data_IF_770770015356
#
_entry.id   IF_770770015356
#
_cell.length_a   1.000
_cell.length_b   1.000
_cell.length_c   1.000
_cell.angle_alpha   90.00
_cell.angle_beta   90.00
_cell.angle_gamma   90.00
#
_symmetry.space_group_name_H-M   'P 1'
#
loop_
_entity.id
_entity.type
_entity.pdbx_description
1 polymer ?
#
# COMPACT_ATOMS: atom_id res chain seq x y z
N UNK A 1 -2.37 -19.83 22.00
CA UNK A 1 -3.42 -18.89 21.94
C UNK A 1 -4.54 -18.36 21.22
N UNK A 2 -5.84 -19.12 20.96
CA UNK A 2 -6.24 -19.03 19.88
C UNK A 2 -7.05 -17.54 20.02
N UNK A 3 -6.46 -16.98 18.51
CA UNK A 3 -6.90 -15.59 18.06
C UNK A 3 -8.46 -15.71 17.52
N UNK A 4 -9.34 -15.91 18.24
CA UNK A 4 -10.90 -16.18 17.84
C UNK A 4 -11.16 -14.87 17.93
N UNK A 5 -11.43 -14.21 16.15
CA UNK A 5 -12.70 -12.85 16.96
C UNK A 5 -13.76 -12.94 17.58
N UNK A 6 -14.28 -12.56 18.55
CA UNK A 6 -15.08 -12.97 19.74
C UNK A 6 -17.01 -13.16 18.82
N UNK A 7 -17.10 -14.05 19.24
CA UNK A 7 -18.72 -14.95 18.21
C UNK A 7 -19.71 -13.75 18.29
N UNK A 8 -19.58 -13.00 19.36
CA UNK A 8 -20.65 -11.79 19.15
C UNK A 8 -20.55 -10.95 18.21
N UNK A 9 -19.38 -10.40 17.25
CA UNK A 9 -19.58 -9.72 16.01
C UNK A 9 -20.21 -10.69 14.95
N UNK A 10 -20.43 -11.82 14.53
CA UNK A 10 -21.08 -12.89 13.50
C UNK A 10 -22.29 -13.63 14.33
N UNK A 11 -22.77 -12.47 14.01
CA UNK A 11 -24.98 -13.15 14.38
C UNK A 11 -25.22 -13.47 12.93
N UNK A 12 -26.00 -15.04 13.23
CA UNK A 12 -26.32 -15.32 11.71
C UNK A 12 -27.61 -14.70 11.09
N UNK A 13 -27.42 -13.18 11.23
CA UNK A 13 -27.98 -12.48 10.43
C UNK A 13 -27.20 -12.09 9.08
N UNK A 14 -27.48 -12.05 7.44
CA UNK A 14 -26.42 -12.26 6.37
C UNK A 14 -26.13 -10.80 6.27
N UNK A 15 -25.38 -10.21 7.08
CA UNK A 15 -25.10 -8.72 6.86
C UNK A 15 -23.74 -8.75 6.13
N UNK A 16 -24.35 -7.42 4.82
CA UNK A 16 -23.40 -7.57 4.09
C UNK A 16 -22.18 -6.60 4.26
N UNK A 17 -20.80 -6.87 3.88
CA UNK A 17 -19.75 -6.47 3.87
C UNK A 17 -19.15 -5.33 2.51
N UNK A 18 -18.65 -4.91 2.93
CA UNK A 18 -17.39 -3.66 2.16
C UNK A 18 -15.90 -4.01 2.40
N UNK A 19 -15.00 -3.72 2.11
CA UNK A 19 -13.45 -3.65 2.06
C UNK A 19 -13.01 -2.53 1.39
N UNK A 20 -12.43 -2.00 2.20
CA UNK A 20 -11.98 -0.32 1.22
C UNK A 20 -10.08 -0.99 1.98
N UNK A 21 -9.29 -1.46 0.94
CA UNK A 21 -8.12 -1.40 0.80
C UNK A 21 -7.15 -0.60 1.41
N UNK A 22 -6.03 -1.17 2.07
CA UNK A 22 -4.84 0.09 2.42
C UNK A 22 -3.86 0.50 1.57
N UNK A 23 -3.21 0.78 2.09
CA UNK A 23 -1.73 1.23 1.04
C UNK A 23 -1.40 -0.11 0.34
N UNK A 24 -0.86 0.44 -0.89
CA UNK A 24 -0.52 -1.03 -1.70
C UNK A 24 -1.43 -2.15 -2.40
N UNK A 25 -3.04 -1.78 -1.21
CA UNK A 25 -3.80 -3.07 -1.37
C UNK A 25 -4.61 -3.25 -2.00
N UNK A 26 -4.46 -2.79 -3.59
CA UNK A 26 -5.26 -2.55 -4.77
C UNK A 26 -4.51 -2.89 -6.00
N UNK A 27 -5.03 -3.72 -6.97
CA UNK A 27 -4.29 -3.53 -8.43
C UNK A 27 -4.33 -2.86 -8.52
N UNK A 28 -3.58 -1.77 -9.67
CA UNK A 28 -3.29 -1.07 -10.79
C UNK A 28 -2.90 -1.25 -12.25
N UNK A 29 -3.78 -0.74 -13.25
CA UNK A 29 -3.31 -0.59 -14.56
C UNK A 29 -2.79 0.03 -15.05
N UNK A 30 -1.77 0.12 -16.27
CA UNK A 30 -1.50 1.58 -16.77
C UNK A 30 -1.05 1.27 -18.17
N UNK A 31 -1.27 2.27 -18.51
CA UNK A 31 -1.25 2.63 -20.24
C UNK A 31 -0.14 3.81 -20.95
N UNK A 32 0.82 3.71 -21.39
CA UNK A 32 1.90 4.03 -21.71
C UNK A 32 1.66 4.89 -22.76
N UNK A 33 0.70 5.15 -23.31
CA UNK A 33 -0.17 6.01 -24.90
C UNK A 33 0.78 7.54 -24.65
N UNK A 34 1.21 7.98 -25.09
CA UNK A 34 1.93 9.24 -25.04
C UNK A 34 3.20 9.70 -24.22
N UNK A 35 3.97 8.52 -23.67
CA UNK A 35 5.08 8.54 -22.66
C UNK A 35 6.18 9.56 -23.67
N UNK A 36 6.49 10.97 -23.04
CA UNK A 36 7.82 11.84 -24.28
C UNK A 36 9.08 11.24 -24.14
N UNK A 37 9.53 10.60 -22.79
CA UNK A 37 11.08 10.47 -22.52
C UNK A 37 10.59 8.61 -21.56
N UNK A 38 11.84 8.14 -21.56
CA UNK A 38 11.89 7.20 -20.54
C UNK A 38 13.08 7.54 -19.64
N UNK A 39 13.53 6.48 -18.60
CA UNK A 39 14.56 6.82 -18.18
C UNK A 39 15.38 5.76 -18.04
N UNK A 40 15.47 4.60 -18.93
CA UNK A 40 16.39 3.80 -20.13
C UNK A 40 16.25 3.22 -21.32
N UNK A 41 16.91 2.78 -22.12
CA UNK A 41 16.66 2.92 -23.48
C UNK A 41 15.29 1.56 -23.79
N UNK A 42 15.82 0.55 -22.73
CA UNK A 42 14.77 -0.72 -22.61
C UNK A 42 13.22 -0.30 -22.21
N UNK A 43 13.42 0.43 -20.99
CA UNK A 43 11.81 0.99 -20.67
C UNK A 43 10.80 1.31 -21.76
N UNK A 44 9.38 0.50 -22.13
CA UNK A 44 8.48 0.74 -22.89
C UNK A 44 8.00 2.38 -22.72
N UNK A 45 7.69 2.65 -23.91
CA UNK A 45 7.53 4.10 -24.18
C UNK A 45 5.86 4.37 -24.48
N UNK A 46 5.23 2.85 -25.23
CA UNK A 46 4.26 2.55 -25.39
C UNK A 46 3.54 1.11 -25.25
N UNK A 47 2.23 1.22 -24.73
CA UNK A 47 1.45 -0.13 -24.77
C UNK A 47 0.28 0.08 -25.66
N UNK A 48 -0.30 -1.32 -26.36
CA UNK A 48 -1.11 -1.08 -27.46
C UNK A 48 -2.54 -1.23 -26.24
N UNK A 49 -2.70 -1.50 -25.01
CA UNK A 49 -3.78 -1.59 -23.96
C UNK A 49 -3.06 -1.65 -22.44
N UNK A 50 -3.79 -1.69 -21.45
CA UNK A 50 -3.51 -1.63 -20.24
C UNK A 50 -2.70 -3.07 -19.74
N UNK A 51 -1.73 -2.84 -19.10
CA UNK A 51 -0.81 -3.70 -18.35
C UNK A 51 -1.17 -3.77 -17.22
N UNK A 52 -1.02 -4.81 -16.23
CA UNK A 52 -0.56 -4.54 -15.10
C UNK A 52 0.57 -3.85 -14.50
N UNK A 53 0.22 -2.98 -14.02
CA UNK A 53 1.33 -2.56 -13.15
C UNK A 53 1.84 -2.47 -12.03
N UNK A 54 0.16 -2.64 -10.58
CA UNK A 54 0.38 -3.43 -9.97
C UNK A 54 -0.73 -4.08 -9.33
N UNK A 55 -0.19 -5.31 -8.62
CA UNK A 55 1.77 -6.10 -8.09
C UNK A 55 1.51 -6.87 -9.42
N UNK A 56 2.87 -6.91 -10.13
CA UNK A 56 3.55 -7.79 -10.92
C UNK A 56 4.98 -7.92 -11.14
N UNK A 57 5.49 -8.87 -10.70
CA UNK A 57 6.59 -9.47 -10.24
C UNK A 57 7.55 -8.88 -10.86
N UNK A 58 7.80 -8.81 -12.08
CA UNK A 58 8.59 -8.60 -13.50
C UNK A 58 8.79 -7.21 -13.24
N UNK A 59 8.28 -6.82 -12.72
CA UNK A 59 8.68 -5.06 -12.76
C UNK A 59 9.21 -4.60 -11.92
N UNK A 60 9.77 -5.86 -10.48
CA UNK A 60 10.28 -5.53 -9.78
C UNK A 60 12.17 -5.82 -10.06
N UNK A 61 11.89 -6.61 -11.10
CA UNK A 61 13.40 -7.06 -11.27
C UNK A 61 14.44 -6.42 -11.73
N UNK A 62 16.01 -6.63 -10.90
CA UNK A 62 16.58 -5.14 -11.24
C UNK A 62 17.03 -4.27 -12.14
N UNK A 63 16.40 -4.54 -13.42
CA UNK A 63 16.64 -3.77 -14.99
C UNK A 63 15.11 -3.18 -14.78
N UNK A 64 14.08 -3.98 -14.16
CA UNK A 64 12.64 -3.24 -14.60
C UNK A 64 12.35 -2.33 -13.46
N UNK A 65 12.80 -1.79 -12.26
CA UNK A 65 12.60 -1.29 -10.70
C UNK A 65 12.25 -0.15 -11.03
N UNK A 66 13.10 1.01 -12.35
CA UNK A 66 13.55 2.27 -12.09
C UNK A 66 12.28 2.30 -13.58
N UNK A 67 12.06 1.53 -14.50
CA UNK A 67 10.58 1.59 -15.50
C UNK A 67 9.41 1.31 -14.62
N UNK A 68 9.26 1.14 -13.34
CA UNK A 68 8.14 0.36 -12.72
C UNK A 68 8.12 1.80 -12.23
N UNK A 69 8.87 1.97 -11.53
CA UNK A 69 9.18 3.39 -10.50
C UNK A 69 8.54 4.57 -11.08
N UNK A 70 9.27 4.67 -12.26
CA UNK A 70 8.92 5.91 -13.26
C UNK A 70 7.17 5.86 -13.93
N UNK A 71 6.74 4.84 -14.22
CA UNK A 71 5.51 4.63 -14.38
C UNK A 71 4.70 4.59 -13.16
N UNK A 72 4.88 4.49 -12.24
CA UNK A 72 4.15 4.35 -10.81
C UNK A 72 4.02 5.89 -9.86
N UNK A 73 4.62 6.65 -10.38
CA UNK A 73 5.05 8.07 -9.82
C UNK A 73 3.92 8.81 -9.82
N UNK A 74 3.76 9.91 -9.46
CA UNK A 74 2.67 11.08 -9.37
C UNK A 74 3.97 11.95 -9.94
N UNK A 75 3.17 13.15 -10.67
CA UNK A 75 4.08 13.95 -11.12
C UNK A 75 3.60 15.58 -10.31
N UNK A 76 4.75 16.12 -9.64
CA UNK A 76 3.98 16.84 -8.62
C UNK A 76 4.49 18.23 -8.77
N UNK A 77 3.67 19.27 -9.21
CA UNK A 77 3.77 20.75 -9.86
C UNK A 77 4.62 21.70 -8.43
N UNK A 78 5.78 21.71 -8.04
CA UNK A 78 6.40 21.87 -7.01
C UNK A 78 5.77 23.60 -6.27
N UNK A 79 4.91 24.15 -7.29
CA UNK A 79 4.87 25.51 -7.04
C UNK A 79 3.14 25.22 -5.95
N UNK A 80 2.29 24.91 -7.10
CA UNK A 80 1.32 24.40 -6.73
C UNK A 80 0.89 23.37 -5.73
N UNK A 81 1.94 22.30 -5.43
CA UNK A 81 1.96 21.08 -4.97
C UNK A 81 0.52 19.92 -5.37
N UNK A 82 -0.17 20.24 -6.59
CA UNK A 82 -0.82 19.70 -7.82
C UNK A 82 -0.28 18.23 -8.23
N UNK A 83 -1.13 17.16 -8.38
CA UNK A 83 -0.82 15.95 -8.79
C UNK A 83 -1.48 15.33 -9.76
N UNK A 84 -0.97 14.86 -10.66
CA UNK A 84 -1.29 14.09 -11.93
C UNK A 84 -0.25 12.76 -11.67
N UNK A 85 -1.10 12.25 -12.45
CA UNK A 85 0.38 11.16 -13.25
C UNK A 85 0.90 11.50 -14.01
N UNK A 86 1.81 10.52 -14.62
CA UNK A 86 3.34 11.22 -15.06
C UNK A 86 2.85 11.02 -16.26
N UNK A 87 3.15 11.75 -17.11
CA UNK A 87 3.03 12.60 -18.49
C UNK A 87 3.32 11.32 -19.34
N UNK A 88 1.98 11.12 -19.76
CA UNK A 88 1.62 10.15 -20.82
C UNK A 88 1.64 8.22 -20.39
N UNK A 89 1.51 8.57 -18.78
CA UNK A 89 0.72 7.31 -18.37
C UNK A 89 -0.70 7.82 -17.79
N UNK A 90 -1.14 6.47 -18.23
CA UNK A 90 -2.73 7.01 -17.83
C UNK A 90 -2.67 5.54 -16.85
N UNK A 91 -3.21 5.69 -15.61
CA UNK A 91 -3.27 4.65 -14.33
C UNK A 91 -5.13 4.15 -14.32
N UNK A 92 -5.26 3.15 -14.15
CA UNK A 92 -6.73 3.16 -13.81
C UNK A 92 -6.66 1.83 -12.51
N UNK A 93 -8.25 1.53 -12.21
CA UNK A 93 -7.93 0.97 -11.12
C UNK A 93 -9.04 0.13 -10.85
N UNK A 94 -8.82 -1.14 -11.37
CA UNK A 94 -9.65 -2.23 -11.92
C UNK A 94 -10.50 -2.70 -10.38
N UNK A 95 -11.55 -3.60 -11.14
CA UNK A 95 -12.30 -4.24 -9.81
C UNK A 95 -13.31 -3.57 -9.02
N UNK A 96 -13.78 -2.64 -9.70
CA UNK A 96 -14.78 -1.57 -8.58
C UNK A 96 -15.93 -2.62 -8.64
N UNK A 97 -16.12 -2.73 -6.95
CA UNK A 97 -17.52 -3.56 -6.96
C UNK A 97 -17.41 -4.95 -6.49
N UNK A 98 -15.87 -5.57 -7.11
CA UNK A 98 -15.86 -6.57 -7.12
C UNK A 98 -14.98 -7.15 -6.22
N UNK A 99 -13.83 -8.10 -5.92
CA UNK A 99 -13.15 -8.62 -4.56
C UNK A 99 -11.93 -8.92 -5.75
N UNK A 100 -11.90 -9.34 -6.59
CA UNK A 100 -10.86 -9.96 -7.46
C UNK A 100 -9.49 -8.99 -7.03
N UNK A 101 -9.84 -7.14 -7.31
CA UNK A 101 -8.49 -6.27 -6.91
C UNK A 101 -7.95 -6.53 -5.94
N UNK A 102 -8.51 -7.04 -5.10
CA UNK A 102 -8.23 -6.57 -3.30
C UNK A 102 -7.85 -8.25 -2.84
N UNK A 103 -8.46 -9.50 -3.59
CA UNK A 103 -8.54 -10.40 -2.88
C UNK A 103 -6.75 -11.00 -3.41
N UNK A 104 -5.72 -10.43 -4.33
CA UNK A 104 -4.85 -11.13 -4.65
C UNK A 104 -4.21 -9.79 -5.34
N UNK A 105 -2.65 -9.10 -5.28
CA UNK A 105 -2.31 -8.18 -5.41
C UNK A 105 -1.55 -8.50 -7.02
N UNK A 106 -0.99 -9.74 -7.16
CA UNK A 106 -0.99 -10.13 -8.37
C UNK A 106 -2.07 -10.59 -9.17
N UNK A 107 -2.34 -11.04 -10.53
CA UNK A 107 -3.21 -11.77 -11.14
C UNK A 107 -2.62 -12.94 -11.37
N UNK A 108 -1.68 -13.78 -10.76
CA UNK A 108 -0.95 -14.85 -10.81
C UNK A 108 -1.51 -15.37 -9.95
N UNK A 109 -1.88 -14.53 -8.69
CA UNK A 109 -2.84 -15.54 -6.86
C UNK A 109 -1.53 -16.00 -6.56
N UNK A 110 -0.20 -15.76 -6.68
CA UNK A 110 0.98 -16.79 -5.79
C UNK A 110 0.56 -15.76 -4.54
N UNK A 111 0.74 -16.88 -3.37
CA UNK A 111 0.25 -17.20 -2.43
C UNK A 111 0.67 -15.95 -1.36
N UNK A 112 2.02 -15.68 -1.90
CA UNK A 112 2.62 -13.89 -1.04
C UNK A 112 2.04 -12.74 -1.39
N UNK A 113 0.91 -12.57 -2.42
CA UNK A 113 0.14 -11.43 -3.08
C UNK A 113 -1.44 -11.62 -2.33
N UNK A 114 -1.54 -12.91 -1.61
CA UNK A 114 -2.78 -12.63 -1.35
C UNK A 114 -2.76 -11.41 -0.35
N UNK A 115 -3.92 -11.15 0.12
CA UNK A 115 -4.36 -9.45 0.33
C UNK A 115 -5.66 -9.64 1.58
N UNK A 116 -6.86 -9.84 0.89
CA UNK A 116 -8.33 -10.07 1.22
C UNK A 116 -8.92 -11.43 1.21
N UNK A 117 -8.14 -12.37 0.38
CA UNK A 117 -8.26 -13.37 -0.13
C UNK A 117 -8.73 -14.15 1.10
N UNK A 118 -8.25 -14.23 2.21
CA UNK A 118 -8.32 -15.17 3.47
C UNK A 118 -9.68 -14.99 4.34
N UNK A 119 -9.78 -13.26 4.31
CA UNK A 119 -11.20 -13.00 4.83
C UNK A 119 -12.37 -13.44 4.45
N UNK A 120 -12.12 -12.79 2.43
CA UNK A 120 -13.07 -12.64 2.13
C UNK A 120 -13.80 -14.52 1.73
N UNK A 121 -12.53 -15.65 1.89
CA UNK A 121 -13.13 -16.82 1.15
C UNK A 121 -13.41 -17.50 2.94
N UNK A 122 -13.11 -16.81 4.09
CA UNK A 122 -13.91 -17.18 5.27
C UNK A 122 -15.62 -16.82 5.52
N UNK A 123 -15.91 -15.53 4.51
CA UNK A 123 -17.42 -14.46 4.58
C UNK A 123 -18.09 -16.18 3.71
N UNK A 124 -17.43 -16.44 2.52
CA UNK A 124 -18.21 -17.25 1.41
C UNK A 124 -18.65 -18.96 1.89
N UNK A 125 -17.39 -19.15 2.69
CA UNK A 125 -17.70 -20.13 3.66
C UNK A 125 -18.81 -19.90 4.54
N UNK A 126 -18.99 -18.94 5.19
CA UNK A 126 -20.60 -18.66 5.62
C UNK A 126 -21.52 -18.25 4.82
N UNK A 127 -21.75 -18.37 3.64
CA UNK A 127 -23.11 -17.95 2.98
C UNK A 127 -22.55 -17.13 2.07
N UNK A 128 -21.29 -16.00 2.00
CA UNK A 128 -21.67 -15.06 1.35
C UNK A 128 -21.29 -15.10 0.19
N UNK A 129 -21.60 -14.30 -1.12
CA UNK A 129 -21.70 -14.20 -2.14
C UNK A 129 -20.56 -13.20 -3.06
N UNK A 130 -19.23 -13.13 -3.42
CA UNK A 130 -18.28 -12.22 -3.83
C UNK A 130 -19.37 -11.63 -5.32
N UNK A 131 -19.37 -9.88 -5.00
CA UNK A 131 -19.81 -9.25 -6.31
C UNK A 131 -21.26 -8.93 -5.71
N UNK A 132 -21.81 -9.35 -4.58
CA UNK A 132 -23.43 -9.21 -4.40
C UNK A 132 -23.15 -8.67 -2.39
N UNK A 133 -22.93 -9.50 -2.01
CA UNK A 133 -23.07 -9.20 -0.06
C UNK A 133 -21.80 -9.01 -0.14
N UNK A 134 -20.59 -9.07 -0.53
CA UNK A 134 -19.30 -8.71 -0.42
C UNK A 134 -18.74 -8.28 -1.63
N UNK A 135 -18.33 -6.84 -1.47
CA UNK A 135 -17.79 -6.05 -2.57
C UNK A 135 -16.91 -5.35 -2.38
N UNK A 136 -16.12 -5.06 -3.33
CA UNK A 136 -14.69 -4.13 -2.35
C UNK A 136 -14.97 -3.13 -3.29
N UNK A 137 -14.25 -1.51 -2.59
CA UNK A 137 -13.95 -0.46 -3.02
C UNK A 137 -12.63 -0.12 -3.34
N UNK A 138 -11.97 -0.59 -4.04
CA UNK A 138 -10.52 -0.15 -4.83
C UNK A 138 -10.36 1.34 -5.19
N UNK A 139 -8.95 1.94 -4.97
CA UNK A 139 -8.89 3.14 -5.04
C UNK A 139 -7.48 3.01 -5.25
N UNK A 140 -7.18 4.34 -6.00
CA UNK A 140 -5.49 4.82 -6.23
C UNK A 140 -5.25 5.04 -4.85
N UNK A 141 -4.37 4.05 -3.95
CA UNK A 141 -3.60 4.49 -2.86
C UNK A 141 -2.51 5.13 -3.22
N UNK A 142 -2.17 5.92 -4.01
CA UNK A 142 -0.86 6.93 -3.92
C UNK A 142 -1.59 7.82 -3.77
N UNK A 143 -2.81 8.69 -3.70
CA UNK A 143 -3.40 9.75 -3.90
C UNK A 143 -3.63 9.48 -2.27
N UNK A 144 -3.45 10.81 -1.63
CA UNK A 144 -4.22 11.24 -0.31
C UNK A 144 -6.02 11.43 -0.31
N UNK A 145 -6.54 10.92 1.03
CA UNK A 145 -7.87 10.51 1.12
C UNK A 145 -8.80 11.91 0.25
N UNK A 146 -8.13 13.37 0.55
CA UNK A 146 -8.31 14.46 0.18
C UNK A 146 -8.65 14.64 -2.04
N UNK A 147 -7.69 13.62 -2.43
CA UNK A 147 -7.66 13.55 -4.04
C UNK A 147 -8.13 12.47 -4.47
N UNK A 148 -9.34 12.07 -4.00
CA UNK A 148 -10.13 10.62 -4.13
C UNK A 148 -11.79 11.02 -4.59
N UNK A 149 -12.06 12.24 -4.94
CA UNK A 149 -12.80 12.80 -5.63
C UNK A 149 -14.09 12.64 -6.11
N UNK A 150 -13.66 11.68 -7.59
CA UNK A 150 -14.64 10.59 -8.18
C UNK A 150 -15.13 9.17 -7.42
N UNK A 151 -13.97 8.89 -6.32
CA UNK A 151 -14.02 7.68 -6.01
C UNK A 151 -14.89 7.52 -4.60
N UNK A 152 -15.10 8.50 -4.23
CA UNK A 152 -16.45 9.08 -3.00
C UNK A 152 -17.87 8.62 -3.75
N UNK A 153 -18.36 9.41 -4.50
CA UNK A 153 -19.45 9.58 -5.48
C UNK A 153 -19.62 7.72 -6.03
N UNK A 154 -18.68 7.43 -6.58
CA UNK A 154 -18.67 5.70 -6.87
C UNK A 154 -19.13 5.00 -5.64
N UNK A 155 -18.91 5.18 -3.95
CA UNK A 155 -18.63 4.30 -3.17
C UNK A 155 -20.03 5.10 -2.48
N UNK A 156 -20.46 5.51 -2.34
CA UNK A 156 -21.94 6.17 -1.87
C UNK A 156 -22.76 5.11 -3.20
N UNK A 157 -22.37 5.09 -4.21
CA UNK A 157 -23.15 5.13 -5.09
C UNK A 157 -23.22 2.92 -5.02
N UNK A 158 -22.31 2.46 -4.80
CA UNK A 158 -22.36 1.04 -4.38
C UNK A 158 -22.62 0.88 -3.23
N UNK A 159 -22.23 1.24 -2.22
CA UNK A 159 -23.04 1.53 -1.20
C UNK A 159 -24.53 0.89 -1.12
N UNK A 160 -25.38 2.33 -1.94
CA UNK A 160 -26.66 2.09 -1.72
C UNK A 160 -27.44 0.92 -2.69
N UNK A 161 -26.85 0.67 -3.83
CA UNK A 161 -26.93 -0.39 -4.26
C UNK A 161 -26.92 -2.11 -3.93
N UNK A 162 -25.69 -2.02 -3.28
CA UNK A 162 -26.00 -3.16 -2.50
C UNK A 162 -26.37 -3.19 -1.20
N UNK A 163 -26.61 -1.75 -0.18
CA UNK A 163 -27.91 -2.20 0.27
C UNK A 163 -29.62 -2.94 -0.14
N UNK A 164 -29.55 -1.80 -1.68
CA UNK A 164 -30.79 -2.31 -1.99
C UNK A 164 -30.60 -4.37 -2.42
N UNK A 165 -30.08 -4.34 -3.14
CA UNK A 165 -29.47 -6.06 -3.52
C UNK A 165 -29.26 -6.95 -2.14
N UNK A 166 -29.63 -6.72 -0.83
CA UNK A 166 -29.20 -7.02 0.27
C UNK A 166 -30.45 -6.85 1.09
N UNK A 167 -31.95 -6.54 0.56
CA UNK A 167 -32.93 -6.68 0.78
C UNK A 167 -33.23 -5.81 2.14
N UNK A 168 -32.50 -4.38 1.41
CA UNK A 168 -32.43 -3.47 2.76
C UNK A 168 -31.89 -3.91 3.76
N UNK A 169 -30.91 -4.50 3.82
CA UNK A 169 -30.15 -4.77 5.48
C UNK A 169 -28.21 -3.74 5.43
N UNK A 170 -28.48 -2.62 6.22
CA UNK A 170 -27.69 -1.98 6.29
C UNK A 170 -25.81 -2.45 6.37
N UNK A 171 -25.21 -1.63 5.60
CA UNK A 171 -23.93 -2.39 5.01
C UNK A 171 -22.86 -2.13 6.08
N UNK A 172 -21.83 -3.32 6.73
CA UNK A 172 -20.90 -3.51 7.28
C UNK A 172 -19.63 -2.72 6.66
N UNK A 173 -18.98 -1.86 6.57
CA UNK A 173 -17.55 -1.18 6.29
C UNK A 173 -16.65 -1.33 6.65
N UNK A 174 -15.87 -2.41 6.33
CA UNK A 174 -14.07 -2.88 6.79
C UNK A 174 -13.54 -2.23 6.32
N UNK A 175 -12.51 -1.18 6.84
CA UNK A 175 -11.03 -0.72 6.25
C UNK A 175 -10.21 -1.34 6.95
N UNK A 176 -9.26 -1.20 6.18
CA UNK A 176 -7.67 -2.30 6.56
C UNK A 176 -6.69 -0.29 6.25
N UNK A 177 -6.06 -0.72 7.52
CA UNK A 177 -4.41 0.51 7.11
C UNK A 177 -5.31 1.52 7.00
N UNK A 178 -4.58 2.28 5.58
CA UNK A 178 -4.91 3.22 5.20
C UNK A 178 -6.64 3.77 4.48
N UNK A 179 -7.08 2.50 4.33
CA UNK A 179 -8.62 3.17 3.80
C UNK A 179 -9.36 3.35 4.98
N UNK A 180 -8.98 3.02 6.34
CA UNK A 180 -9.43 3.37 7.53
C UNK A 180 -9.80 5.26 7.48
N UNK A 181 -8.70 5.71 7.13
CA UNK A 181 -8.45 7.60 7.04
C UNK A 181 -9.42 7.54 5.41
N UNK A 182 -9.51 6.97 4.17
CA UNK A 182 -10.52 7.12 3.47
C UNK A 182 -12.28 7.04 3.54
N UNK A 183 -12.22 6.00 4.82
CA UNK A 183 -13.53 5.39 5.02
C UNK A 183 -14.16 6.94 6.57
N UNK A 184 -13.05 7.54 6.67
CA UNK A 184 -13.44 8.57 7.63
C UNK A 184 -13.79 9.42 7.08
N UNK A 185 -13.40 10.02 5.65
CA UNK A 185 -13.42 11.14 5.03
C UNK A 185 -14.57 10.84 4.23
N UNK A 186 -15.10 9.86 3.95
CA UNK A 186 -16.13 9.74 3.82
C UNK A 186 -17.58 9.68 4.25
N UNK A 187 -17.26 9.57 5.87
CA UNK A 187 -18.58 9.45 6.93
C UNK A 187 -18.56 11.08 7.53
N UNK A 188 -17.58 11.51 6.89
CA UNK A 188 -17.47 12.89 7.75
C UNK A 188 -17.35 14.19 6.66
N UNK A 189 -17.02 13.85 5.76
CA UNK A 189 -17.27 14.77 4.52
C UNK A 189 -18.18 14.57 3.93
N UNK A 190 -18.45 13.65 3.35
CA UNK A 190 -19.13 13.34 2.11
C UNK A 190 -20.59 12.80 2.30
N UNK A 191 -20.72 12.45 3.36
CA UNK A 191 -22.08 11.55 3.52
C UNK A 191 -22.84 12.21 4.68
N UNK A 192 -24.25 12.81 4.94
CA UNK A 192 -24.75 13.30 5.92
C UNK A 192 -25.00 12.29 7.07
N UNK A 193 -25.76 12.32 8.52
CA UNK A 193 -26.00 11.32 9.23
C UNK A 193 -27.04 10.98 9.02
N UNK A 194 -28.54 11.40 8.24
CA UNK A 194 -29.44 10.95 8.03
C UNK A 194 -28.96 9.82 6.95
N UNK A 195 -28.11 10.07 5.99
CA UNK A 195 -27.63 8.61 5.26
C UNK A 195 -27.03 7.81 5.85
N UNK A 196 -26.17 7.78 6.41
CA UNK A 196 -25.14 7.35 7.49
C UNK A 196 -26.08 5.87 8.22
N UNK A 197 -27.46 6.74 9.10
CA UNK A 197 -28.46 6.20 9.89
C UNK A 197 -29.17 4.70 8.62
N UNK A 198 -29.20 5.74 7.53
CA UNK A 198 -29.84 4.60 6.65
C UNK A 198 -29.40 3.48 5.88
N UNK A 199 -28.22 3.59 5.58
CA UNK A 199 -27.21 2.66 5.01
C UNK A 199 -26.46 2.44 5.37
N UNK A 200 -25.71 2.72 6.90
CA UNK A 200 -24.47 1.72 7.48
C UNK A 200 -24.97 1.07 8.81
N UNK A 201 -24.46 -0.04 8.54
CA UNK A 201 -24.38 -0.66 10.00
C UNK A 201 -24.00 -0.84 10.97
N UNK A 202 -22.07 -0.78 10.56
CA UNK A 202 -20.87 -0.90 11.12
C UNK A 202 -20.17 -0.28 10.45
N UNK A 203 -18.87 0.35 10.80
CA UNK A 203 -17.67 0.61 10.31
C UNK A 203 -16.55 -0.39 11.42
N UNK A 204 -16.35 -1.43 10.79
CA UNK A 204 -15.00 -2.39 11.26
C UNK A 204 -13.15 -1.55 10.79
N UNK A 205 -12.57 -1.51 11.60
CA UNK A 205 -11.32 -0.53 11.64
C UNK A 205 -10.48 -1.44 11.85
N UNK A 206 -9.67 -2.27 10.81
CA UNK A 206 -8.51 -3.07 10.88
C UNK A 206 -7.57 -1.94 10.70
N UNK A 207 -6.75 -2.17 11.80
CA UNK A 207 -5.40 -1.35 12.19
C UNK A 207 -5.43 -0.07 11.23
N UNK A 208 -5.66 0.73 11.89
CA UNK A 208 -6.13 2.03 11.06
C UNK A 208 -4.87 3.06 11.91
N UNK A 209 -4.52 3.87 11.11
CA UNK A 209 -3.32 4.88 11.30
C UNK A 209 -3.48 6.02 11.76
N UNK A 210 -4.12 6.16 12.87
CA UNK A 210 -5.22 7.77 12.83
C UNK A 210 -4.00 8.65 13.74
N UNK A 211 -2.77 8.07 13.88
CA UNK A 211 -1.91 9.02 14.49
C UNK A 211 -0.81 9.44 13.29
N UNK A 212 -1.36 8.79 12.05
CA UNK A 212 0.10 8.26 11.21
C UNK A 212 0.99 7.21 11.59
N UNK A 213 2.48 7.23 10.81
CA UNK A 213 2.81 5.50 10.65
C UNK A 213 4.36 5.98 11.02
N UNK A 214 5.51 6.24 11.43
CA UNK A 214 6.89 6.19 11.91
C UNK A 214 7.37 5.55 10.56
N UNK A 215 6.98 4.14 9.93
CA UNK A 215 7.25 3.77 8.78
C UNK A 215 7.00 4.54 7.75
N UNK A 216 6.57 6.10 8.09
CA UNK A 216 6.67 6.79 6.47
C UNK A 216 8.12 7.28 6.80
N UNK A 217 8.58 7.94 8.02
CA UNK A 217 10.06 8.00 8.09
C UNK A 217 10.95 7.61 7.34
N UNK A 218 10.79 6.12 7.68
CA UNK A 218 11.54 5.41 7.15
C UNK A 218 11.49 4.95 5.73
N UNK A 219 10.03 5.38 4.81
CA UNK A 219 9.93 5.22 3.88
C UNK A 219 10.64 6.56 3.13
N UNK A 220 11.07 7.68 3.77
CA UNK A 220 11.46 9.07 2.57
C UNK A 220 13.02 8.60 2.92
N UNK A 221 13.77 7.90 3.75
CA UNK A 221 15.16 7.81 4.23
C UNK A 221 15.16 6.43 3.06
N UNK A 222 14.94 4.90 3.25
CA UNK A 222 15.24 3.77 2.28
C UNK A 222 14.39 3.42 1.52
N UNK A 223 13.07 3.69 1.60
CA UNK A 223 12.19 3.21 1.05
C UNK A 223 11.24 2.37 2.04
N UNK A 224 10.56 1.55 1.58
CA UNK A 224 9.38 0.72 2.22
C UNK A 224 8.93 -0.60 1.50
N UNK A 225 9.82 -1.49 1.72
CA UNK A 225 9.05 -2.65 0.96
C UNK A 225 7.71 -3.30 1.67
N UNK A 226 6.72 -2.96 2.44
CA UNK A 226 5.65 -3.58 2.87
C UNK A 226 5.89 -4.48 3.90
N UNK A 227 6.96 -4.98 4.69
CA UNK A 227 7.16 -5.94 5.32
C UNK A 227 7.56 -7.15 4.43
N UNK A 228 7.78 -6.89 3.17
CA UNK A 228 8.48 -8.60 2.31
C UNK A 228 9.93 -8.21 2.01
N UNK A 229 10.88 -9.19 1.62
CA UNK A 229 12.19 -9.60 1.40
C UNK A 229 12.74 -8.61 0.22
N UNK A 230 13.81 -7.78 0.62
CA UNK A 230 14.61 -6.99 -0.05
C UNK A 230 14.64 -7.67 -1.32
N UNK A 231 15.01 -9.15 -1.63
CA UNK A 231 15.02 -10.04 -3.06
C UNK A 231 13.44 -9.56 -4.00
N UNK A 232 12.07 -9.52 -3.44
CA UNK A 232 11.07 -9.66 -3.57
C UNK A 232 10.59 -8.12 -3.72
N UNK A 233 10.73 -6.91 -3.07
CA UNK A 233 10.63 -5.72 -2.86
C UNK A 233 11.98 -4.86 -3.07
N UNK A 234 12.82 -4.72 -3.63
CA UNK A 234 13.69 -3.29 -3.43
C UNK A 234 13.17 -2.25 -2.69
N UNK A 235 13.41 -1.80 -1.46
CA UNK A 235 13.10 -0.54 -0.84
C UNK A 235 13.88 0.68 -1.30
N UNK A 236 14.90 0.88 -1.75
CA UNK A 236 15.33 1.85 -2.34
C UNK A 236 14.87 2.10 -4.01
N UNK A 237 14.67 1.17 -4.79
CA UNK A 237 14.19 1.14 -6.10
C UNK A 237 12.59 1.65 -5.63
N UNK A 238 11.88 1.49 -4.68
CA UNK A 238 10.65 1.90 -4.48
C UNK A 238 10.67 3.27 -3.82
N UNK A 239 11.41 4.14 -3.18
CA UNK A 239 11.47 4.97 -2.60
C UNK A 239 11.26 5.79 -3.76
N UNK A 240 11.87 6.05 -4.73
CA UNK A 240 11.72 7.12 -5.52
C UNK A 240 9.94 7.89 -6.29
N UNK A 241 9.50 6.56 -6.10
CA UNK A 241 7.55 6.66 -6.48
C UNK A 241 7.03 6.62 -4.66
N UNK A 242 7.52 5.85 -4.07
CA UNK A 242 6.86 5.97 -2.52
C UNK A 242 6.85 7.57 -1.89
N UNK A 243 8.10 8.05 -2.42
CA UNK A 243 8.11 9.78 -2.21
C UNK A 243 7.08 10.73 -2.84
N UNK A 244 6.54 10.22 -4.05
CA UNK A 244 5.66 11.06 -4.77
C UNK A 244 4.32 11.05 -4.33
N UNK A 245 4.26 9.80 -3.40
CA UNK A 245 2.45 9.54 -3.04
C UNK A 245 1.97 10.33 -1.97
N UNK A 246 1.25 11.03 -2.17
CA UNK A 246 0.94 11.57 -1.66
C UNK A 246 0.22 11.56 -0.68
N UNK A 247 -0.21 10.14 -0.59
CA UNK A 247 -0.65 8.93 0.88
C UNK A 247 0.50 8.49 1.93
N UNK A 248 1.81 8.61 1.23
CA UNK A 248 2.98 8.75 1.79
C UNK A 248 2.98 9.99 2.96
N UNK A 249 2.74 11.56 2.14
CA UNK A 249 3.05 12.37 3.09
C UNK A 249 1.51 12.33 4.07
N UNK A 250 0.64 11.97 3.33
CA UNK A 250 -0.85 12.48 4.38
C UNK A 250 -0.64 10.68 6.04
N UNK A 251 0.07 10.04 5.63
CA UNK A 251 0.21 8.66 6.44
C UNK A 251 1.28 9.69 7.32
N UNK A 252 1.64 10.74 7.58
CA UNK A 252 3.29 10.86 8.11
C UNK A 252 2.88 11.35 9.67
N UNK A 253 3.72 10.66 10.69
CA UNK A 253 3.41 10.91 12.29
C UNK A 253 3.08 12.00 12.57
N UNK A 254 2.13 12.25 13.28
CA UNK A 254 0.96 13.76 13.93
C UNK A 254 0.85 13.77 15.29
N UNK A 255 0.69 14.99 15.84
CA UNK A 255 0.30 15.55 17.26
C UNK A 255 -1.09 14.59 18.01
N UNK A 256 -1.48 13.49 17.19
CA UNK A 256 -2.96 13.05 18.06
C UNK A 256 -2.06 11.79 18.54
N UNK A 257 -0.72 11.42 18.02
CA UNK A 257 -0.21 10.25 18.54
C UNK A 257 1.25 10.51 19.21
N UNK A 258 2.10 11.40 18.53
CA UNK A 258 3.32 12.16 18.36
C UNK A 258 3.36 12.79 19.48
N UNK A 259 4.47 13.48 20.51
CA UNK A 259 4.67 14.47 20.92
C UNK A 259 5.84 14.96 19.99
N UNK A 260 6.04 16.83 19.87
CA UNK A 260 6.80 17.42 19.12
C UNK A 260 8.34 17.43 19.64
N UNK A 261 8.45 16.76 20.76
CA UNK A 261 10.11 16.21 21.44
C UNK A 261 10.04 14.69 20.82
N UNK A 262 9.60 14.10 20.49
CA UNK A 262 9.04 12.68 20.26
C UNK A 262 10.07 12.44 19.00
N UNK A 263 11.67 11.62 19.15
CA UNK A 263 12.41 11.28 18.28
C UNK A 263 12.45 10.28 17.12
N UNK A 264 11.69 10.51 16.13
CA UNK A 264 10.98 9.84 15.47
C UNK A 264 12.23 9.29 14.40
N UNK A 265 13.41 10.00 14.22
CA UNK A 265 14.51 9.44 13.00
C UNK A 265 16.07 9.68 14.00
N UNK A 266 17.10 9.24 14.06
CA UNK A 266 18.51 9.75 14.26
C UNK A 266 19.13 8.70 13.18
N UNK A 267 19.90 9.80 12.78
CA UNK A 267 21.00 9.82 11.74
C UNK A 267 22.53 10.42 12.30
N UNK A 268 23.55 9.12 11.74
CA UNK A 268 24.34 9.06 13.19
C UNK A 268 24.40 9.76 14.66
N UNK A 269 24.71 10.87 14.96
CA UNK A 269 24.16 11.34 16.42
C UNK A 269 23.40 12.07 16.80
N UNK A 270 22.57 12.42 15.42
CA UNK A 270 21.42 13.65 15.24
C UNK A 270 20.26 12.96 15.61
N UNK A 271 19.57 13.37 16.34
CA UNK A 271 18.22 13.07 16.60
C UNK A 271 17.10 13.96 15.70
N UNK A 272 16.04 13.73 14.78
CA UNK A 272 15.02 14.23 14.40
C UNK A 272 13.74 13.66 15.40
N UNK A 273 13.45 15.13 15.76
CA UNK A 273 11.89 14.92 16.22
C UNK A 273 11.29 15.67 15.96
N UNK A 274 9.52 14.64 16.20
CA UNK A 274 8.46 15.78 14.92
C UNK A 274 8.20 16.88 14.79
N UNK A 275 9.15 18.04 15.45
CA UNK A 275 9.01 19.06 15.28
C UNK A 275 9.94 19.48 14.43
N UNK A 276 11.40 18.71 14.62
CA UNK A 276 12.87 18.97 13.37
C UNK A 276 12.48 18.30 11.85
N UNK A 277 10.90 18.32 11.45
CA UNK A 277 11.02 17.46 9.93
C UNK A 277 11.04 17.95 9.02
N UNK A 278 10.74 19.35 9.07
CA UNK A 278 11.40 20.13 7.77
C UNK A 278 12.93 20.01 7.63
N UNK A 279 13.82 20.22 8.73
CA UNK A 279 14.97 20.22 8.87
C UNK A 279 15.59 18.46 8.16
N UNK A 280 14.73 17.70 8.57
CA UNK A 280 14.62 15.74 8.04
C UNK A 280 14.64 16.20 6.55
N UNK A 281 13.74 16.98 6.03
CA UNK A 281 13.49 16.75 4.27
C UNK A 281 14.09 17.51 3.46
N UNK A 282 14.67 18.91 4.26
CA UNK A 282 15.85 19.35 3.82
C UNK A 282 16.94 18.33 3.51
N UNK A 283 17.57 17.61 4.67
CA UNK A 283 19.10 17.25 4.64
C UNK A 283 18.83 15.88 3.75
N UNK A 284 17.67 15.46 3.73
CA UNK A 284 18.04 14.00 2.86
C UNK A 284 17.57 14.14 1.17
N UNK A 285 17.44 15.77 1.45
CA UNK A 285 17.79 16.90 0.07
C UNK A 285 16.21 16.08 -0.65
N UNK A 286 14.75 16.00 -0.34
CA UNK A 286 13.68 16.08 -0.50
C UNK A 286 12.24 17.04 -0.05
N UNK A 287 12.66 18.34 -0.22
CA UNK A 287 11.71 19.43 0.16
C UNK A 287 10.24 19.29 -0.57
N UNK A 288 10.28 18.97 -1.71
CA UNK A 288 9.10 18.32 -1.87
C UNK A 288 7.92 17.63 -0.92
N UNK A 289 8.32 17.01 -0.14
CA UNK A 289 7.85 15.59 1.48
C UNK A 289 7.30 16.48 1.89
N UNK A 290 8.07 17.86 2.45
CA UNK A 290 7.64 18.86 3.10
C UNK A 290 6.67 19.96 2.74
N UNK A 291 6.52 19.97 2.03
CA UNK A 291 5.56 20.73 1.35
C UNK A 291 4.28 20.09 1.03
N UNK A 292 4.53 18.90 0.29
CA UNK A 292 3.18 17.73 1.09
C UNK A 292 2.77 17.85 2.02
N UNK A 293 3.36 17.15 2.98
CA UNK A 293 3.40 17.12 4.38
C UNK A 293 2.42 18.86 5.00
N UNK A 294 3.22 19.88 4.74
CA UNK A 294 2.40 21.07 5.17
C UNK A 294 0.79 21.56 4.20
N UNK A 295 0.71 21.00 2.94
CA UNK A 295 -0.10 21.40 2.10
C UNK A 295 -1.53 20.56 2.46
N UNK A 296 -0.62 19.11 3.18
CA UNK A 296 -2.32 18.44 3.11
C UNK A 296 -2.73 18.38 4.80
N UNK A 297 -1.61 18.82 5.91
CA UNK A 297 -1.92 19.52 7.25
C UNK A 297 -1.46 18.16 8.03
N UNK A 298 -0.79 17.03 7.78
CA UNK A 298 -0.28 16.08 8.21
C UNK A 298 -0.19 16.14 9.64
N UNK A 299 0.65 17.44 10.46
CA UNK A 299 0.91 17.11 11.47
C UNK A 299 -0.34 17.44 12.62
N UNK A 300 -1.32 18.29 11.95
CA UNK A 300 -2.14 18.65 12.91
C UNK A 300 -3.91 17.98 12.62
N UNK A 301 -3.05 16.96 11.88
CA UNK A 301 -4.97 16.26 11.26
C UNK A 301 -5.27 16.24 12.29
N UNK A 302 -6.99 16.40 12.16
CA UNK A 302 -8.58 16.32 12.95
C UNK A 302 -8.69 15.29 12.51
N UNK A 303 -9.40 14.16 13.63
CA UNK A 303 -9.98 13.05 13.27
C UNK A 303 -11.69 13.05 13.98
N UNK A 304 -12.31 13.59 13.92
CA UNK A 304 -13.74 13.86 13.65
C UNK A 304 -14.16 12.40 14.32
N UNK A 305 -15.54 12.27 14.68
CA UNK A 305 -16.20 10.59 14.94
C UNK A 305 -17.04 10.59 14.13
N UNK A 306 -16.90 9.56 13.61
CA UNK A 306 -17.64 9.02 12.09
C UNK A 306 -18.82 8.82 12.02
N UNK A 307 -19.85 9.58 13.44
CA UNK A 307 -21.00 9.35 13.52
C UNK A 307 -21.49 7.52 13.40
N UNK A 308 -20.77 6.49 13.40
CA UNK A 308 -21.42 5.68 12.61
C UNK A 308 -20.50 4.08 14.17
N UNK A 309 -21.58 3.34 14.33
CA UNK A 309 -20.98 2.23 15.57
C UNK A 309 -19.70 2.01 14.65
N UNK A 310 -18.50 1.93 15.45
CA UNK A 310 -17.14 2.13 14.81
C UNK A 310 -16.57 0.70 15.66
N UNK A 311 -16.50 -0.57 15.18
CA UNK A 311 -15.26 -1.69 16.19
C UNK A 311 -13.96 -1.64 15.70
N UNK A 312 -12.85 -1.18 16.65
CA UNK A 312 -11.22 -1.03 16.07
C UNK A 312 -10.71 -2.76 16.48
N UNK A 313 -10.10 -2.70 15.55
CA UNK A 313 -9.04 -4.55 15.59
C UNK A 313 -7.77 -3.81 15.55
N UNK A 314 -6.96 -3.88 16.53
CA UNK A 314 -5.42 -3.02 16.60
C UNK A 314 -4.90 -3.76 17.31
N UNK A 315 -3.89 -4.17 16.89
CA UNK A 315 -2.77 -5.10 17.64
C UNK A 315 -1.82 -4.74 18.48
N UNK A 316 -2.12 -4.96 19.50
CA UNK A 316 -1.59 -4.61 21.05
C UNK A 316 0.11 -4.86 21.65
N UNK A 317 0.57 -5.79 20.86
CA UNK A 317 1.89 -6.14 20.99
C UNK A 317 2.84 -6.89 19.61
N UNK A 318 3.05 -5.90 18.94
CA UNK A 318 4.64 -6.04 18.60
C UNK A 318 5.43 -5.19 18.98
N UNK A 319 6.95 -5.57 18.71
CA UNK A 319 7.70 -4.99 19.29
C UNK A 319 7.71 -3.50 17.22
N UNK A 320 6.28 -2.56 17.12
CA UNK A 320 6.25 -1.87 16.67
C UNK A 320 7.66 -0.46 16.89
N UNK A 321 8.20 -0.49 15.76
CA UNK A 321 9.34 0.32 15.51
C UNK A 321 9.15 1.59 16.43
N UNK A 322 9.11 1.67 17.57
CA UNK A 322 9.09 3.28 18.37
C UNK A 322 10.20 3.87 18.56
N UNK A 323 12.18 3.15 18.01
CA UNK A 323 12.93 3.98 17.93
C UNK A 323 13.29 3.25 16.74
N UNK A 324 13.75 3.89 15.72
CA UNK A 324 15.20 3.90 14.73
C UNK A 324 16.65 4.40 15.67
N UNK A 325 17.08 2.52 15.93
CA UNK A 325 18.75 3.28 16.43
C UNK A 325 19.62 2.14 15.78
N UNK A 326 20.55 2.16 15.93
CA UNK A 326 21.20 1.61 15.17
C UNK A 326 22.80 1.83 16.07
N UNK A 327 23.58 0.12 16.24
CA UNK A 327 25.27 0.10 16.75
C UNK A 327 25.79 -0.94 16.20
N UNK A 328 26.58 -0.36 15.51
CA UNK A 328 27.80 -0.81 14.16
C UNK A 328 28.66 -2.12 14.47
N UNK A 329 29.36 -2.22 13.23
CA UNK A 329 31.02 -2.62 12.68
C UNK A 329 31.79 -2.22 11.90
N UNK A 330 32.70 -1.46 12.75
CA UNK A 330 33.34 -1.00 11.34
C UNK A 330 34.15 -1.44 10.56
N UNK A 331 34.02 -1.03 9.02
CA UNK A 331 35.21 -0.75 8.09
C UNK A 331 35.46 0.05 7.11
N UNK A 332 36.21 0.99 6.89
CA UNK A 332 36.82 2.06 6.71
C UNK A 332 36.10 2.14 4.85
N UNK A 333 35.52 2.67 4.63
CA UNK A 333 35.69 3.64 3.28
C UNK A 333 34.75 5.70 3.26
N UNK A 334 35.03 6.15 2.97
CA UNK A 334 34.73 7.64 2.76
C UNK A 334 34.15 8.71 1.94
N UNK A 335 32.68 8.18 2.09
CA UNK A 335 31.61 8.50 1.27
C UNK A 335 30.18 8.87 2.35
N UNK A 336 29.51 9.68 2.68
CA UNK A 336 28.84 9.75 3.49
C UNK A 336 27.65 8.53 3.51
N UNK A 337 27.95 7.70 3.87
CA UNK A 337 26.90 6.66 3.90
C UNK A 337 26.03 6.57 5.29
N UNK A 338 24.58 6.11 5.00
CA UNK A 338 23.86 6.38 6.27
C UNK A 338 23.69 4.77 6.49
N UNK A 339 24.37 4.59 7.51
CA UNK A 339 23.87 2.80 8.05
C UNK A 339 23.30 2.13 8.54
N UNK A 340 22.49 1.33 8.56
CA UNK A 340 20.89 0.71 8.73
C UNK A 340 21.45 -0.75 9.33
N UNK A 341 20.36 -0.89 10.13
CA UNK A 341 21.09 -3.06 10.87
C UNK A 341 19.48 -3.04 11.08
N UNK A 342 19.53 -4.38 10.67
CA UNK A 342 18.10 -5.35 10.73
C UNK A 342 18.61 -6.14 12.24
N UNK A 343 17.72 -6.37 12.76
CA UNK A 343 18.45 -7.01 13.89
C UNK A 343 17.19 -8.26 13.65
N UNK A 344 18.23 -9.71 13.70
CA UNK A 344 17.65 -10.87 13.14
C UNK A 344 17.52 -11.63 14.46
N UNK A 345 16.05 -12.10 14.99
CA UNK A 345 16.18 -13.33 15.24
C UNK A 345 14.66 -13.36 14.33
N UNK A 346 14.75 -14.67 14.40
CA UNK A 346 13.32 -15.11 13.35
C UNK A 346 12.35 -15.21 14.66
N UNK A 347 11.64 -14.47 14.47
CA UNK A 347 10.37 -14.89 14.79
C UNK A 347 9.08 -14.76 13.39
N UNK A 348 8.32 -15.28 13.17
CA UNK A 348 7.42 -15.75 12.61
C UNK A 348 6.07 -14.27 12.87
N UNK A 349 5.87 -13.45 12.30
CA UNK A 349 4.91 -12.82 12.71
C UNK A 349 3.29 -13.40 12.16
N UNK A 350 3.04 -14.40 13.24
CA UNK A 350 1.68 -14.95 13.08
C UNK A 350 0.56 -14.57 13.33
N UNK A 351 0.29 -13.27 12.06
CA UNK A 351 -1.02 -12.19 12.11
C UNK A 351 -0.41 -11.32 10.46
N UNK A 352 -0.36 -12.09 9.36
CA UNK A 352 -0.32 -12.02 7.98
C UNK A 352 0.56 -12.87 7.00
N UNK A 353 1.13 -13.21 7.46
CA UNK A 353 1.90 -14.35 6.78
C UNK A 353 1.77 -15.73 7.12
N UNK A 354 1.29 -16.32 5.83
CA UNK A 354 1.37 -18.34 5.77
C UNK A 354 3.00 -18.66 5.33
N UNK A 355 3.78 -19.17 5.95
CA UNK A 355 5.24 -19.53 5.64
C UNK A 355 5.60 -20.33 4.00
N UNK A 356 6.06 -19.42 3.52
CA UNK A 356 6.39 -20.05 1.90
C UNK A 356 7.03 -22.16 2.21
N UNK A 357 7.42 -22.80 1.62
CA UNK A 357 7.44 -23.66 1.37
C UNK A 357 8.93 -23.56 0.21
N UNK A 358 9.78 -23.27 0.45
CA UNK A 358 10.85 -23.61 -0.55
C UNK A 358 11.37 -24.68 -1.44
N UNK A 359 10.55 -24.79 -2.12
CA UNK A 359 11.69 -25.64 -3.29
C UNK A 359 11.18 -25.54 -4.47
N UNK A 360 10.02 -25.18 -5.30
CA UNK A 360 9.40 -24.84 -6.54
C UNK A 360 10.09 -24.37 -7.23
N UNK A 361 10.12 -22.53 -6.65
CA UNK A 361 10.46 -21.47 -7.41
C UNK A 361 11.83 -22.02 -8.21
N UNK A 362 12.86 -22.45 -8.02
CA UNK A 362 14.40 -22.47 -8.48
C UNK A 362 13.97 -23.92 -8.74
N UNK A 363 13.57 -24.19 -9.05
CA UNK A 363 13.37 -25.37 -9.58
C UNK A 363 12.37 -25.60 -11.09
N UNK A 364 11.13 -24.36 -11.35
CA UNK A 364 10.71 -24.09 -12.48
C UNK A 364 12.12 -22.89 -13.01
N UNK A 365 12.93 -22.35 -12.44
CA UNK A 365 13.50 -21.41 -13.47
C UNK A 365 14.45 -22.41 -13.59
N UNK A 366 15.42 -23.02 -13.27
CA UNK A 366 16.20 -23.66 -13.64
C UNK A 366 15.95 -25.25 -14.96
N UNK A 367 14.59 -25.70 -14.45
CA UNK A 367 14.10 -26.43 -15.73
C UNK A 367 13.83 -25.85 -16.94
N UNK A 368 13.54 -24.29 -16.93
CA UNK A 368 13.79 -22.98 -17.79
C UNK A 368 14.81 -23.12 -18.74
N UNK A 369 15.61 -23.01 -17.75
CA UNK A 369 17.23 -22.56 -18.16
C UNK A 369 17.74 -23.64 -18.61
N UNK A 370 17.42 -25.09 -18.56
CA UNK A 370 17.72 -26.41 -19.57
C UNK A 370 17.19 -26.54 -20.33
N UNK A 371 15.99 -25.86 -20.82
CA UNK A 371 15.32 -26.30 -21.84
C UNK A 371 15.32 -25.41 -22.99
N UNK A 372 15.34 -23.68 -22.33
CA UNK A 372 16.33 -22.77 -23.51
C UNK A 372 17.84 -22.98 -23.91
N UNK A 373 18.82 -24.08 -22.74
CA UNK A 373 20.00 -24.38 -23.02
C UNK A 373 20.19 -25.74 -24.56
N UNK A 374 18.84 -26.06 -24.09
CA UNK A 374 18.23 -27.21 -25.42
C UNK A 374 17.80 -26.78 -26.39
N UNK A 375 16.93 -25.54 -26.80
CA UNK A 375 17.02 -24.62 -27.88
C UNK A 375 18.29 -24.20 -28.41
N UNK A 376 18.83 -23.92 -27.48
CA UNK A 376 19.88 -22.69 -28.25
C UNK A 376 21.55 -23.64 -28.53
N UNK A 377 21.48 -24.75 -28.10
CA UNK A 377 22.59 -26.10 -28.59
C UNK A 377 22.35 -26.64 -30.25
N UNK A 378 21.20 -26.18 -30.81
CA UNK A 378 20.80 -26.42 -32.11
C UNK A 378 21.16 -25.71 -32.96
N UNK A 379 21.62 -24.40 -32.67
CA UNK A 379 22.08 -23.11 -33.89
C UNK A 379 23.33 -23.03 -33.25
N UNK A 380 24.07 -23.19 -34.08
CA UNK A 380 25.72 -22.32 -34.46
C UNK A 380 25.99 -21.91 -33.35
N UNK A 381 27.48 -22.69 -33.54
CA UNK A 381 28.61 -21.92 -32.17
C UNK A 381 28.94 -20.85 -32.39
N UNK A 382 28.92 -20.09 -30.84
CA UNK A 382 30.27 -19.15 -30.51
C UNK A 382 30.37 -19.25 -28.71
N UNK A 383 31.39 -19.62 -28.81
CA UNK A 383 31.64 -19.70 -26.96
C UNK A 383 32.46 -18.53 -26.53
N UNK A 384 31.30 -17.81 -25.63
CA UNK A 384 31.75 -16.89 -24.80
C UNK A 384 32.33 -17.16 -23.16
N UNK A 385 32.91 -17.10 -22.40
CA UNK A 385 33.64 -16.98 -21.73
C UNK A 385 33.04 -15.87 -20.47
N UNK A 386 32.34 -15.94 -19.82
CA UNK A 386 32.70 -15.06 -18.59
C UNK A 386 31.26 -15.63 -17.43
#
# INVERSE_FOLDING_TARGET
MDGKIPSSILTTDPQTYRKVPGDGGTQMEANLTGKPSVVHPFCRRYTSDYFDLWLNMQEFLPIAIDCFAHNIMLDINPETGEVTDMPGVDVRIPGFGHTSSVEFLDKSRIAQTSYFFGMIESLVKMGYRRGMDVTAAPYDFRRAPEQLGDYYDRLKALIERTYQRAGNEKVVIVGHSLGNLVALRFFTEIVDQEWKDTYIKSHVAVAPPWGGSVKIVLLYTSGYNFENSEYILPSMGLRTAQRTFTSSAYLFPNRLAYRDDEVLATVGTKNYTLADMKTFFDEINYSIGWRQVEKLDSLNRKLPAPGVKTVKVMEQSMSNLHRCANNGIRKTTPEKTLHFITYSKPTTCICCTIPPFWTSFIEQFLVDRKRMKRKWSRLGGYNFTL
#
